data_IF_160236113317
#
_entry.id   IF_160236113317
#
_cell.length_a   1.000
_cell.length_b   1.000
_cell.length_c   1.000
_cell.angle_alpha   90.00
_cell.angle_beta   90.00
_cell.angle_gamma   90.00
#
_symmetry.space_group_name_H-M   'P 1'
#
loop_
_entity.id
_entity.type
_entity.pdbx_description
1 polymer ?
#
# COMPACT_ATOMS: atom_id res chain seq x y z
N UNK A 1 -26.25 64.65 42.94
CA UNK A 1 -27.25 63.90 42.10
C UNK A 1 -26.88 61.96 41.34
N UNK A 2 -27.25 61.81 42.59
CA UNK A 2 -26.74 59.74 42.57
C UNK A 2 -27.84 59.31 42.06
N UNK A 3 -27.67 58.11 41.00
CA UNK A 3 -28.86 57.47 40.48
C UNK A 3 -28.09 56.11 40.95
N UNK A 4 -28.69 55.21 41.77
CA UNK A 4 -28.95 53.44 42.25
C UNK A 4 -29.99 53.24 41.20
N UNK A 5 -29.47 52.55 40.37
CA UNK A 5 -29.95 51.23 39.84
C UNK A 5 -30.36 50.02 40.62
N UNK A 6 -31.23 49.51 40.99
CA UNK A 6 -31.41 48.33 41.84
C UNK A 6 -31.59 47.39 40.67
N UNK A 7 -30.78 45.86 41.30
CA UNK A 7 -30.92 45.04 40.51
C UNK A 7 -32.46 43.91 40.94
N UNK A 8 -33.37 43.70 40.10
CA UNK A 8 -34.39 42.82 40.52
C UNK A 8 -34.11 41.58 39.92
N UNK A 9 -33.82 40.39 40.86
CA UNK A 9 -33.54 39.17 40.61
C UNK A 9 -34.81 38.63 39.55
N UNK A 10 -34.35 37.90 39.02
CA UNK A 10 -34.93 36.98 38.16
C UNK A 10 -34.88 35.06 38.35
N UNK A 11 -36.70 34.75 38.76
CA UNK A 11 -36.17 33.33 39.52
C UNK A 11 -36.36 32.51 38.28
N UNK A 12 -35.33 31.65 37.55
CA UNK A 12 -35.34 31.14 36.91
C UNK A 12 -36.59 29.81 37.27
N UNK A 13 -37.69 29.49 36.18
CA UNK A 13 -38.31 28.69 36.58
C UNK A 13 -37.58 27.28 35.92
N UNK A 14 -37.73 26.44 36.03
CA UNK A 14 -37.10 24.81 35.96
C UNK A 14 -37.99 24.40 34.74
N UNK A 15 -37.83 24.05 33.79
CA UNK A 15 -38.84 23.66 32.82
C UNK A 15 -38.27 22.28 33.05
N UNK A 16 -38.93 21.11 33.40
CA UNK A 16 -38.47 19.72 32.76
C UNK A 16 -39.27 19.30 31.67
N UNK A 17 -37.98 19.41 30.64
CA UNK A 17 -38.59 18.78 28.92
C UNK A 17 -38.05 17.58 29.08
N UNK A 18 -39.17 16.64 29.31
CA UNK A 18 -38.82 15.12 29.22
C UNK A 18 -39.68 14.70 28.18
N UNK A 19 -39.61 14.93 26.94
CA UNK A 19 -39.91 14.06 26.00
C UNK A 19 -39.50 14.32 24.54
N UNK A 20 -38.15 14.40 23.90
CA UNK A 20 -37.98 14.25 22.94
C UNK A 20 -36.53 13.26 22.13
N UNK A 21 -36.39 12.53 23.11
CA UNK A 21 -35.29 11.75 22.24
C UNK A 21 -35.62 10.69 21.35
N UNK A 22 -36.57 10.02 21.34
CA UNK A 22 -36.89 8.81 20.65
C UNK A 22 -37.20 9.75 19.20
N UNK A 23 -37.76 10.36 18.91
CA UNK A 23 -38.38 10.85 17.56
C UNK A 23 -37.12 11.04 16.64
N UNK A 24 -36.39 11.79 17.08
CA UNK A 24 -35.15 12.16 16.18
C UNK A 24 -34.08 10.98 16.02
N UNK A 25 -34.18 9.83 16.49
CA UNK A 25 -33.15 8.88 16.99
C UNK A 25 -33.70 7.41 15.48
N UNK A 26 -35.02 7.60 15.47
CA UNK A 26 -36.23 7.18 14.71
C UNK A 26 -35.89 7.66 13.06
N UNK A 27 -36.36 8.97 12.79
CA UNK A 27 -36.19 9.99 11.88
C UNK A 27 -34.54 9.72 11.19
N UNK A 28 -33.62 9.69 12.20
CA UNK A 28 -32.40 9.46 11.42
C UNK A 28 -32.17 8.06 10.75
N UNK A 29 -33.07 7.35 12.05
CA UNK A 29 -32.65 5.87 11.04
C UNK A 29 -33.42 5.72 9.66
N UNK A 30 -34.38 6.07 9.67
CA UNK A 30 -35.52 6.07 8.34
C UNK A 30 -35.02 7.08 7.11
N UNK A 31 -34.09 7.72 7.43
CA UNK A 31 -33.43 9.16 6.40
C UNK A 31 -32.53 7.89 5.83
N UNK A 32 -31.79 7.26 6.73
CA UNK A 32 -30.69 6.66 6.40
C UNK A 32 -30.88 5.14 5.27
N UNK A 33 -32.08 4.61 5.50
CA UNK A 33 -32.46 3.82 4.82
C UNK A 33 -32.75 3.46 3.26
N UNK A 34 -32.58 5.31 3.02
CA UNK A 34 -33.04 5.10 1.57
C UNK A 34 -32.31 6.15 0.29
N UNK A 35 -30.67 5.60 1.30
CA UNK A 35 -29.87 6.41 0.49
C UNK A 35 -29.20 5.31 -0.44
N UNK A 36 -28.63 6.11 -1.72
CA UNK A 36 -27.50 4.99 -2.43
C UNK A 36 -26.52 5.28 -2.16
N UNK A 37 -25.51 4.74 -1.47
CA UNK A 37 -23.92 4.66 -1.51
C UNK A 37 -23.34 4.05 -1.90
N UNK A 38 -22.36 4.42 -2.56
CA UNK A 38 -21.24 3.17 -2.92
C UNK A 38 -20.35 3.93 -2.59
N UNK A 39 -19.82 2.17 -1.51
CA UNK A 39 -18.61 2.11 -0.81
C UNK A 39 -17.95 1.56 -1.29
N UNK A 40 -16.36 2.33 -1.18
CA UNK A 40 -15.37 1.40 -1.77
C UNK A 40 -14.07 1.69 -0.34
N UNK A 41 -13.67 0.01 -0.66
CA UNK A 41 -12.20 -0.03 0.16
C UNK A 41 -11.39 -0.17 -0.42
N UNK A 42 -9.89 0.40 0.13
CA UNK A 42 -8.66 -0.09 -0.59
C UNK A 42 -7.79 -0.57 0.94
N UNK A 43 -6.96 -1.82 0.41
CA UNK A 43 -6.39 -2.00 1.18
C UNK A 43 -5.01 -2.67 0.91
N UNK A 44 -4.06 -2.42 1.57
CA UNK A 44 -2.83 -3.09 1.74
C UNK A 44 -2.75 -4.09 2.56
N UNK A 45 -2.21 -5.62 2.37
CA UNK A 45 -1.78 -6.19 2.96
C UNK A 45 -0.15 -7.36 2.87
N UNK A 46 0.02 -7.60 4.19
CA UNK A 46 1.33 -8.46 4.01
C UNK A 46 1.11 -9.54 4.11
N UNK A 47 1.41 -10.83 3.58
CA UNK A 47 1.59 -12.24 4.46
C UNK A 47 2.62 -12.62 4.04
N UNK A 48 3.29 -13.88 4.87
CA UNK A 48 3.97 -15.07 4.91
C UNK A 48 3.55 -15.73 4.03
N UNK A 49 2.96 -16.03 4.14
CA UNK A 49 1.82 -17.62 3.59
C UNK A 49 0.73 -17.26 2.57
N UNK A 50 1.41 -17.11 1.36
CA UNK A 50 0.84 -16.17 -0.08
C UNK A 50 -0.67 -16.83 -0.44
N UNK A 51 0.00 -18.36 -0.42
CA UNK A 51 -1.14 -19.44 -1.20
C UNK A 51 -1.80 -19.56 0.27
N UNK A 52 -1.89 -19.51 0.93
CA UNK A 52 -2.78 -19.46 2.20
C UNK A 52 -3.81 -18.78 2.08
N UNK A 53 -3.38 -17.55 2.08
CA UNK A 53 -3.98 -16.31 2.50
C UNK A 53 -4.98 -16.06 1.12
N UNK A 54 -4.59 -16.66 -0.58
CA UNK A 54 -4.94 -16.69 -1.43
C UNK A 54 -6.31 -17.22 -1.80
N UNK A 55 -6.05 -18.63 -1.24
CA UNK A 55 -7.45 -19.28 -0.65
C UNK A 55 -8.40 -19.22 0.23
N UNK A 56 -7.51 -18.71 1.35
CA UNK A 56 -8.56 -18.30 2.10
C UNK A 56 -9.87 -17.17 1.94
N UNK A 57 -8.69 -16.33 1.07
CA UNK A 57 -9.79 -14.98 0.73
C UNK A 57 -11.00 -15.28 -0.16
N UNK A 58 -10.81 -16.20 -1.58
CA UNK A 58 -11.18 -16.88 -2.12
C UNK A 58 -12.63 -17.25 -1.84
N UNK A 59 -12.02 -18.24 -0.86
CA UNK A 59 -13.24 -19.09 -0.17
C UNK A 59 -14.43 -17.90 0.67
N UNK A 60 -13.86 -16.86 1.02
CA UNK A 60 -14.25 -16.21 2.16
C UNK A 60 -15.34 -15.04 0.98
N UNK A 61 -14.73 -14.59 0.22
CA UNK A 61 -15.72 -14.24 -0.59
C UNK A 61 -16.99 -14.74 -1.06
N UNK A 62 -16.97 -16.22 -1.60
CA UNK A 62 -17.66 -16.74 -2.34
C UNK A 62 -18.85 -17.05 -1.10
N UNK A 63 -18.53 -17.49 0.49
CA UNK A 63 -19.10 -17.26 1.33
C UNK A 63 -20.05 -16.37 1.84
N UNK A 64 -19.74 -15.37 1.65
CA UNK A 64 -20.16 -14.01 1.63
C UNK A 64 -20.90 -13.48 0.65
N UNK A 65 -21.17 -14.43 -0.25
CA UNK A 65 -21.80 -14.05 -1.86
C UNK A 65 -21.28 -13.11 -2.77
N UNK A 66 -20.29 -12.36 -2.61
CA UNK A 66 -19.10 -12.05 -3.11
C UNK A 66 -18.33 -12.60 -4.91
N UNK A 67 -17.79 -11.78 -5.32
CA UNK A 67 -16.94 -12.74 -6.46
C UNK A 67 -16.02 -11.86 -6.77
N UNK A 68 -14.65 -12.22 -7.63
CA UNK A 68 -13.59 -11.33 -7.45
C UNK A 68 -14.10 -11.17 -8.97
N UNK A 69 -13.73 -9.78 -9.41
CA UNK A 69 -13.76 -9.15 -10.73
C UNK A 69 -12.57 -9.55 -11.55
N UNK A 70 -11.62 -9.19 -10.73
CA UNK A 70 -10.05 -9.19 -11.42
C UNK A 70 -9.26 -9.80 -10.41
N UNK A 71 -8.04 -10.67 -10.96
CA UNK A 71 -7.44 -10.93 -10.21
C UNK A 71 -5.95 -10.93 -11.24
N UNK A 72 -4.72 -10.26 -10.43
CA UNK A 72 -3.67 -9.91 -11.32
C UNK A 72 -2.38 -10.26 -9.95
N UNK A 73 -1.69 -11.40 -10.48
CA UNK A 73 -0.41 -11.95 -9.50
C UNK A 73 0.76 -12.25 -10.35
N UNK A 74 1.72 -11.31 -9.92
CA UNK A 74 3.02 -11.47 -10.20
C UNK A 74 3.77 -12.58 -9.21
N UNK A 75 4.35 -13.47 -10.08
CA UNK A 75 5.16 -14.69 -8.96
C UNK A 75 6.47 -14.32 -8.77
N UNK A 76 7.08 -13.00 -9.35
CA UNK A 76 8.67 -12.59 -9.10
C UNK A 76 8.99 -12.85 -9.83
N UNK A 77 10.57 -12.45 -9.99
CA UNK A 77 11.50 -12.62 -11.12
C UNK A 77 13.10 -13.48 -10.25
N UNK A 78 13.17 -14.78 -10.84
CA UNK A 78 14.66 -15.04 -10.11
C UNK A 78 15.87 -14.80 -11.06
N UNK A 79 15.80 -13.60 -11.65
CA UNK A 79 16.91 -13.26 -13.19
C UNK A 79 18.07 -12.96 -12.07
N UNK A 80 18.26 -12.22 -11.17
CA UNK A 80 19.58 -11.83 -10.69
C UNK A 80 20.12 -12.28 -9.13
N UNK A 81 19.32 -13.60 -8.45
CA UNK A 81 20.03 -14.11 -7.15
C UNK A 81 19.18 -13.87 -6.21
N UNK A 82 18.55 -12.84 -6.34
CA UNK A 82 17.21 -12.59 -5.14
C UNK A 82 16.25 -12.88 -5.79
N UNK A 83 15.59 -13.76 -5.04
CA UNK A 83 13.87 -13.78 -4.80
C UNK A 83 13.16 -12.67 -4.97
N UNK A 84 12.73 -12.17 -6.02
CA UNK A 84 11.59 -11.41 -5.70
C UNK A 84 10.59 -11.85 -4.91
N UNK A 85 9.69 -10.79 -4.09
CA UNK A 85 8.17 -11.22 -3.44
C UNK A 85 7.73 -11.26 -4.33
N UNK A 86 6.55 -12.46 -4.16
CA UNK A 86 4.92 -11.94 -4.92
C UNK A 86 4.05 -11.20 -4.58
N UNK A 87 3.50 -10.81 -5.13
CA UNK A 87 2.18 -10.10 -4.88
C UNK A 87 1.30 -10.43 -6.05
N UNK A 88 -0.08 -9.69 -5.22
CA UNK A 88 -1.09 -9.63 -6.04
C UNK A 88 -2.18 -8.58 -5.42
N UNK A 89 -3.06 -7.76 -6.40
CA UNK A 89 -3.73 -6.89 -6.72
C UNK A 89 -4.90 -8.03 -7.14
N UNK A 90 -5.96 -7.85 -6.15
CA UNK A 90 -7.53 -8.25 -6.84
C UNK A 90 -8.35 -7.46 -6.37
N UNK A 91 -9.46 -7.04 -7.46
CA UNK A 91 -10.50 -6.23 -6.84
C UNK A 91 -12.00 -7.43 -6.76
N UNK A 92 -12.16 -7.04 -5.60
CA UNK A 92 -13.48 -7.95 -4.91
C UNK A 92 -14.67 -7.65 -4.91
N UNK A 93 -15.40 -7.70 -5.43
CA UNK A 93 -17.18 -7.17 -5.34
C UNK A 93 -18.14 -7.86 -3.96
N UNK A 94 -18.29 -7.44 -3.23
CA UNK A 94 -18.34 -7.83 -1.80
C UNK A 94 -20.38 -7.44 -1.87
N UNK A 95 -21.05 -8.34 -1.19
CA UNK A 95 -22.69 -7.37 -0.91
C UNK A 95 -22.36 -6.04 0.54
N UNK A 96 -23.11 -5.53 -0.04
CA UNK A 96 -23.33 -4.28 1.21
C UNK A 96 -22.92 -4.06 2.51
N UNK A 97 -23.87 -5.61 2.59
CA UNK A 97 -24.03 -5.98 4.20
C UNK A 97 -22.94 -6.71 4.42
N UNK A 98 -22.54 -7.39 4.17
CA UNK A 98 -21.28 -8.01 4.29
C UNK A 98 -19.24 -7.62 3.96
N UNK A 99 -19.46 -6.12 4.23
CA UNK A 99 -18.49 -5.20 3.64
C UNK A 99 -17.73 -5.33 4.85
N UNK A 100 -18.15 -4.98 6.01
CA UNK A 100 -17.24 -5.01 7.20
C UNK A 100 -17.23 -6.20 7.78
N UNK A 101 -17.41 -7.14 7.65
CA UNK A 101 -17.19 -8.84 8.03
C UNK A 101 -16.24 -9.02 7.51
N UNK A 102 -15.97 -8.93 5.93
CA UNK A 102 -14.75 -8.76 5.23
C UNK A 102 -13.63 -8.82 5.41
N UNK A 103 -13.94 -7.18 5.52
CA UNK A 103 -12.70 -6.44 5.80
C UNK A 103 -12.22 -6.54 7.41
N UNK A 104 -12.61 -7.59 8.33
CA UNK A 104 -12.15 -7.91 9.39
C UNK A 104 -12.06 -8.95 9.51
N UNK A 105 -12.62 -10.14 8.58
CA UNK A 105 -11.60 -11.69 8.32
C UNK A 105 -10.11 -10.86 7.61
N UNK A 106 -10.21 -10.07 6.42
CA UNK A 106 -9.05 -9.96 6.21
C UNK A 106 -7.66 -9.47 7.00
N UNK A 107 -8.64 -8.53 8.08
CA UNK A 107 -7.71 -7.86 9.25
C UNK A 107 -7.14 -9.02 9.87
N UNK A 108 -7.80 -10.71 10.18
CA UNK A 108 -7.43 -11.28 10.88
C UNK A 108 -6.74 -12.17 10.19
N UNK A 109 -6.65 -12.60 8.88
CA UNK A 109 -5.96 -13.38 7.94
C UNK A 109 -4.51 -13.07 7.91
N UNK A 110 -4.50 -11.47 7.39
CA UNK A 110 -3.10 -11.29 6.91
C UNK A 110 -2.98 -10.11 7.90
N UNK A 111 -1.66 -9.57 7.46
CA UNK A 111 -1.12 -8.14 8.12
C UNK A 111 -1.46 -7.17 7.26
N UNK A 112 -2.42 -5.95 7.48
CA UNK A 112 -2.74 -4.92 7.31
C UNK A 112 -2.21 -3.77 7.44
N UNK A 113 -1.29 -3.08 6.06
CA UNK A 113 -0.56 -2.22 6.42
C UNK A 113 -0.67 -0.70 6.14
N UNK A 114 -2.24 -1.02 5.39
CA UNK A 114 -2.65 0.40 5.01
C UNK A 114 -4.55 0.08 4.68
N UNK A 115 -5.31 0.75 5.36
CA UNK A 115 -6.78 0.65 5.20
C UNK A 115 -7.32 2.28 4.80
N UNK A 116 -8.03 2.09 3.91
CA UNK A 116 -8.90 3.62 3.58
C UNK A 116 -9.67 2.96 2.55
N UNK A 117 -11.40 3.51 3.54
CA UNK A 117 -12.34 3.59 2.87
C UNK A 117 -13.58 4.77 2.46
N UNK A 118 -13.97 4.95 1.29
CA UNK A 118 -14.73 5.82 0.97
C UNK A 118 -16.50 5.59 1.00
N UNK A 119 -16.86 6.41 0.89
CA UNK A 119 -18.43 6.47 1.09
C UNK A 119 -19.09 7.83 -0.07
N UNK A 120 -19.57 7.24 -1.23
CA UNK A 120 -19.81 7.99 -1.66
C UNK A 120 -21.33 8.17 -1.87
N UNK A 121 -22.02 9.49 -1.73
CA UNK A 121 -23.79 9.34 -1.54
C UNK A 121 -23.99 9.59 -3.52
N UNK A 122 -24.94 8.71 -4.27
CA UNK A 122 -25.21 8.81 -5.23
C UNK A 122 -26.68 9.13 -5.34
N UNK A 123 -27.25 9.33 -4.00
CA UNK A 123 -29.39 9.59 -3.91
C UNK A 123 -29.51 10.56 -4.61
N UNK A 124 -28.78 11.38 -4.86
CA UNK A 124 -29.68 12.89 -5.88
C UNK A 124 -29.03 12.35 -7.56
N UNK A 125 -27.75 11.94 -7.78
CA UNK A 125 -27.90 11.80 -9.31
C UNK A 125 -28.70 10.46 -9.81
N UNK A 126 -29.07 9.81 -8.62
CA UNK A 126 -29.90 8.11 -8.66
C UNK A 126 -31.02 8.90 -9.31
N UNK A 127 -31.60 9.82 -8.74
CA UNK A 127 -33.64 10.35 -8.39
C UNK A 127 -32.96 11.69 -9.79
N UNK A 128 -32.15 11.86 -9.89
CA UNK A 128 -31.87 12.75 -11.49
C UNK A 128 -32.04 11.86 -12.55
N UNK A 129 -31.40 10.89 -13.08
CA UNK A 129 -31.11 10.10 -13.89
C UNK A 129 -32.74 9.31 -14.18
N UNK A 130 -33.12 8.99 -12.97
CA UNK A 130 -34.58 7.98 -13.12
C UNK A 130 -35.87 8.80 -13.31
N UNK A 131 -35.97 10.54 -12.76
CA UNK A 131 -36.95 11.37 -12.92
C UNK A 131 -36.41 11.72 -14.56
N UNK A 132 -35.60 11.88 -15.56
CA UNK A 132 -35.44 12.06 -16.44
C UNK A 132 -36.04 10.93 -17.49
N UNK A 133 -35.09 9.65 -17.07
CA UNK A 133 -36.00 8.35 -17.77
C UNK A 133 -36.84 8.55 -17.66
N UNK A 134 -37.76 8.80 -16.90
CA UNK A 134 -39.58 9.06 -16.41
C UNK A 134 -40.10 10.12 -17.72
N UNK A 135 -39.48 11.50 -17.80
CA UNK A 135 -40.14 12.13 -18.47
C UNK A 135 -39.52 11.86 -20.32
N UNK A 136 -38.52 11.07 -19.91
CA UNK A 136 -38.64 10.22 -22.03
C UNK A 136 -39.76 9.40 -22.16
N UNK A 137 -39.54 8.53 -21.51
CA UNK A 137 -41.04 7.44 -21.46
C UNK A 137 -41.95 8.37 -21.91
N UNK A 138 -42.45 9.41 -21.07
CA UNK A 138 -43.66 10.36 -21.15
C UNK A 138 -43.73 11.08 -22.40
N UNK A 139 -42.11 11.20 -23.20
CA UNK A 139 -42.15 12.14 -24.50
C UNK A 139 -42.40 11.11 -25.19
N UNK A 140 -41.94 9.75 -24.55
CA UNK A 140 -42.33 8.68 -26.15
C UNK A 140 -43.26 8.34 -26.27
N UNK A 141 -44.37 8.08 -25.33
CA UNK A 141 -45.90 7.95 -25.87
C UNK A 141 -46.43 8.70 -26.29
N UNK A 142 -46.28 10.00 -25.70
CA UNK A 142 -46.65 11.29 -26.73
C UNK A 142 -46.07 11.09 -28.21
N UNK A 143 -45.05 10.67 -28.45
CA UNK A 143 -44.59 10.82 -30.06
C UNK A 143 -45.74 9.75 -30.50
N UNK A 144 -45.70 8.23 -30.10
CA UNK A 144 -45.88 7.26 -30.43
C UNK A 144 -47.60 7.67 -30.77
N UNK A 145 -48.32 8.66 -29.88
CA UNK A 145 -50.14 8.86 -30.02
C UNK A 145 -49.82 9.84 -31.26
N UNK A 146 -48.99 10.90 -31.40
CA UNK A 146 -48.88 11.62 -32.81
C UNK A 146 -48.36 10.86 -33.81
N UNK A 147 -47.64 9.81 -33.51
CA UNK A 147 -47.04 8.77 -35.01
C UNK A 147 -48.65 8.82 -35.68
N UNK A 148 -49.59 7.72 -34.69
CA UNK A 148 -50.24 7.12 -35.00
C UNK A 148 -51.71 8.22 -35.46
N UNK A 149 -51.18 9.26 -35.34
CA UNK A 149 -52.45 10.36 -36.06
C UNK A 149 -51.60 11.28 -37.39
N UNK A 150 -50.31 10.97 -37.78
CA UNK A 150 -49.71 11.54 -38.57
C UNK A 150 -50.35 10.89 -40.09
N UNK A 151 -50.50 12.31 -40.79
CA UNK A 151 -50.68 11.79 -42.47
C UNK A 151 -49.86 11.95 -43.56
N UNK A 152 -49.27 13.16 -43.07
CA UNK A 152 -47.72 13.40 -43.80
C UNK A 152 -46.41 12.22 -43.47
N UNK A 153 -45.89 11.94 -44.97
CA UNK A 153 -44.69 11.35 -44.69
C UNK A 153 -43.43 11.87 -44.02
N UNK A 154 -43.12 13.22 -44.33
CA UNK A 154 -42.11 14.57 -43.65
C UNK A 154 -42.37 14.60 -42.35
N UNK A 155 -43.83 14.39 -41.26
CA UNK A 155 -44.30 14.24 -40.26
C UNK A 155 -43.60 12.89 -39.34
N UNK A 156 -44.26 11.49 -40.17
CA UNK A 156 -43.77 10.27 -39.61
C UNK A 156 -42.34 10.36 -39.55
N UNK A 157 -41.40 10.68 -40.37
CA UNK A 157 -40.16 10.36 -40.37
C UNK A 157 -39.31 11.51 -39.82
N UNK A 158 -40.03 12.51 -38.95
CA UNK A 158 -39.27 13.06 -38.25
C UNK A 158 -39.85 12.79 -36.51
N UNK A 159 -41.00 12.28 -36.51
CA UNK A 159 -41.02 11.53 -35.53
C UNK A 159 -40.17 10.41 -34.95
N UNK A 160 -40.44 9.39 -36.28
CA UNK A 160 -39.38 8.42 -36.06
C UNK A 160 -37.85 8.85 -35.70
N UNK A 161 -36.79 9.50 -36.38
CA UNK A 161 -36.09 9.75 -36.15
C UNK A 161 -35.86 10.56 -34.54
N UNK A 162 -37.20 11.23 -34.15
CA UNK A 162 -36.90 11.44 -32.31
C UNK A 162 -37.62 10.54 -31.31
N UNK A 163 -38.24 9.78 -32.07
CA UNK A 163 -38.02 8.56 -31.61
C UNK A 163 -36.96 7.53 -31.22
N UNK A 164 -36.57 7.47 -32.39
CA UNK A 164 -34.93 6.74 -32.37
C UNK A 164 -33.97 7.22 -30.99
N UNK A 165 -34.05 8.34 -31.49
CA UNK A 165 -33.07 9.66 -30.11
C UNK A 165 -33.84 9.17 -28.95
N UNK A 166 -34.50 9.38 -28.32
CA UNK A 166 -35.08 8.82 -27.59
C UNK A 166 -34.90 7.53 -26.72
N UNK A 167 -35.28 6.59 -27.45
CA UNK A 167 -34.35 5.26 -27.37
C UNK A 167 -33.06 4.94 -27.25
N UNK A 168 -32.71 5.55 -27.99
CA UNK A 168 -30.94 5.49 -27.48
C UNK A 168 -30.55 6.18 -26.13
N UNK A 169 -31.51 7.37 -25.50
CA UNK A 169 -31.49 7.99 -24.61
C UNK A 169 -31.63 6.79 -23.25
N UNK A 170 -32.55 6.55 -23.43
CA UNK A 170 -33.66 5.15 -22.51
C UNK A 170 -32.51 4.12 -22.29
N UNK A 171 -31.93 3.94 -23.06
CA UNK A 171 -30.79 2.85 -23.00
C UNK A 171 -29.22 3.32 -22.14
N UNK A 172 -28.81 4.25 -22.76
CA UNK A 172 -28.17 4.68 -22.08
C UNK A 172 -28.35 4.88 -20.30
N UNK A 173 -29.42 5.42 -20.34
CA UNK A 173 -30.18 5.99 -18.39
C UNK A 173 -30.26 4.61 -17.86
N UNK A 174 -31.01 3.82 -18.86
CA UNK A 174 -31.02 2.39 -18.05
C UNK A 174 -29.61 1.95 -17.65
N UNK A 175 -28.62 1.67 -18.51
CA UNK A 175 -27.50 1.45 -18.59
C UNK A 175 -26.53 2.16 -17.28
N UNK A 176 -26.73 3.50 -17.68
CA UNK A 176 -26.38 4.31 -16.00
C UNK A 176 -26.69 3.22 -14.52
N UNK A 177 -28.06 4.08 -14.71
CA UNK A 177 -28.96 2.85 -13.38
C UNK A 177 -28.38 1.71 -13.11
N UNK A 178 -28.36 0.88 -13.76
CA UNK A 178 -27.88 -0.94 -13.79
C UNK A 178 -26.30 -0.56 -12.75
N UNK A 179 -25.75 0.05 -13.50
CA UNK A 179 -24.14 0.21 -12.92
C UNK A 179 -24.30 1.09 -11.63
N UNK A 180 -25.15 1.91 -11.33
CA UNK A 180 -25.70 2.59 -9.53
C UNK A 180 -26.00 1.54 -9.04
N UNK A 181 -26.65 1.17 -9.46
CA UNK A 181 -27.68 -0.12 -8.83
C UNK A 181 -26.45 -1.26 -8.30
N UNK A 182 -25.64 -1.81 -8.71
CA UNK A 182 -24.52 -2.63 -8.95
C UNK A 182 -23.45 -2.43 -7.86
N UNK A 183 -23.51 -1.04 -8.20
CA UNK A 183 -22.13 -0.64 -6.90
C UNK A 183 -22.48 -0.13 -5.39
N UNK A 184 -24.22 -0.10 -5.75
CA UNK A 184 -25.05 0.37 -4.30
C UNK A 184 -24.84 -1.04 -3.73
N UNK A 185 -25.50 -2.32 -4.72
CA UNK A 185 -25.55 -3.53 -3.74
C UNK A 185 -24.16 -4.12 -3.55
N UNK A 186 -23.37 -3.75 -4.39
CA UNK A 186 -21.85 -4.70 -4.62
C UNK A 186 -20.68 -3.45 -3.62
N UNK A 187 -20.21 -3.75 -2.64
CA UNK A 187 -19.35 -2.43 -2.90
C UNK A 187 -18.00 -3.17 -2.77
N UNK A 188 -16.82 -2.00 -3.62
CA UNK A 188 -15.75 -2.62 -4.62
C UNK A 188 -14.43 -2.92 -3.66
N UNK A 189 -13.78 -3.55 -2.75
CA UNK A 189 -12.78 -3.91 -2.24
C UNK A 189 -11.39 -4.21 -3.45
N UNK A 190 -10.53 -2.80 -3.42
CA UNK A 190 -9.21 -3.10 -3.80
C UNK A 190 -7.99 -3.72 -2.55
N UNK A 191 -7.87 -5.10 -3.00
CA UNK A 191 -6.98 -5.28 -2.01
C UNK A 191 -5.31 -5.55 -2.53
N UNK A 192 -4.81 -5.06 -2.26
CA UNK A 192 -3.34 -4.99 -2.80
C UNK A 192 -2.23 -6.16 -1.70
N UNK A 193 -1.87 -7.06 -2.20
CA UNK A 193 -1.29 -8.30 -1.31
C UNK A 193 0.48 -8.90 -1.61
N UNK A 194 1.28 -8.30 -0.43
CA UNK A 194 2.56 -8.46 -0.88
C UNK A 194 3.28 -9.75 0.09
N UNK A 195 4.01 -10.73 -0.43
CA UNK A 195 4.76 -11.61 0.40
C UNK A 195 5.88 -11.43 0.92
N UNK A 196 6.05 -11.13 1.99
CA UNK A 196 7.20 -10.52 2.91
C UNK A 196 7.89 -11.60 3.58
N UNK A 197 8.91 -11.67 4.11
CA UNK A 197 10.17 -12.59 4.85
C UNK A 197 9.45 -12.18 6.20
N UNK A 198 9.62 -10.99 6.23
CA UNK A 198 8.92 -10.15 7.97
C UNK A 198 8.24 -9.46 7.96
N UNK A 199 6.65 -9.55 8.56
CA UNK A 199 6.00 -8.31 8.64
C UNK A 199 6.22 -7.07 8.91
N UNK A 200 5.39 -5.76 8.66
CA UNK A 200 5.62 -4.92 9.43
C UNK A 200 5.00 -4.55 10.24
N UNK A 201 5.59 -4.12 11.49
CA UNK A 201 5.28 -4.31 12.65
C UNK A 201 3.65 -2.81 12.36
N UNK A 202 2.81 -3.24 12.78
CA UNK A 202 1.31 -2.35 12.49
C UNK A 202 1.34 -1.26 14.05
N UNK A 203 2.05 -1.91 15.31
CA UNK A 203 1.80 -1.20 16.55
C UNK A 203 3.06 -0.01 16.43
N UNK A 204 2.74 0.96 17.20
CA UNK A 204 4.04 2.12 17.23
C UNK A 204 4.82 1.59 18.35
N UNK A 205 5.88 0.69 17.91
CA UNK A 205 6.60 -0.10 19.37
C UNK A 205 7.40 1.20 20.22
N UNK A 206 7.18 1.01 21.52
CA UNK A 206 7.79 1.79 22.45
C UNK A 206 8.69 2.10 22.10
N UNK A 207 9.29 3.28 22.72
CA UNK A 207 10.82 3.38 22.44
C UNK A 207 11.97 2.72 22.79
N UNK A 208 11.71 2.19 24.17
CA UNK A 208 12.27 0.63 24.70
C UNK A 208 12.53 -0.17 24.08
N UNK A 209 11.09 -0.38 23.13
CA UNK A 209 11.24 -2.18 22.77
C UNK A 209 12.01 -1.75 21.25
N UNK A 210 12.47 -0.38 20.76
CA UNK A 210 12.78 -0.05 18.99
C UNK A 210 14.32 -0.20 19.51
N UNK A 211 14.88 0.54 20.53
CA UNK A 211 16.06 0.16 21.54
C UNK A 211 16.70 -0.99 21.63
N UNK A 212 15.45 -2.18 22.00
CA UNK A 212 16.18 -3.93 22.19
C UNK A 212 16.18 -4.40 20.73
N UNK A 213 14.99 -4.24 20.20
CA UNK A 213 14.97 -4.89 18.49
C UNK A 213 16.27 -4.48 17.82
N UNK A 214 16.68 -3.03 18.03
CA UNK A 214 17.57 -2.83 16.89
C UNK A 214 18.99 -3.03 17.74
N UNK A 215 19.04 -3.28 19.04
CA UNK A 215 20.14 -4.04 19.89
C UNK A 215 20.29 -5.28 19.02
N UNK A 216 19.29 -6.03 19.20
CA UNK A 216 19.45 -7.54 18.82
C UNK A 216 19.96 -7.91 17.15
N UNK A 217 19.23 -6.29 16.69
CA UNK A 217 19.28 -6.45 14.98
C UNK A 217 20.73 -6.51 14.49
N UNK A 218 21.07 -5.76 15.21
CA UNK A 218 22.95 -5.22 15.24
C UNK A 218 23.69 -6.40 15.63
N UNK A 219 23.38 -7.21 16.97
CA UNK A 219 23.90 -8.09 17.04
C UNK A 219 23.99 -9.45 16.66
N UNK A 220 22.76 -9.32 15.42
CA UNK A 220 23.11 -10.36 14.89
C UNK A 220 23.73 -10.43 13.41
N UNK A 221 23.35 -8.97 12.34
CA UNK A 221 23.94 -8.18 12.14
C UNK A 221 25.89 -8.52 11.98
N UNK A 222 26.58 -8.07 13.19
CA UNK A 222 27.87 -8.70 13.81
C UNK A 222 27.91 -10.07 13.95
N UNK A 223 27.16 -10.48 14.41
CA UNK A 223 27.33 -12.23 13.87
C UNK A 223 27.50 -12.84 12.42
N UNK A 224 26.44 -12.43 11.68
CA UNK A 224 26.58 -12.72 10.10
C UNK A 224 27.77 -11.79 9.51
N UNK A 225 28.31 -10.71 10.18
CA UNK A 225 29.00 -9.97 9.29
C UNK A 225 30.64 -10.86 9.68
N UNK A 226 30.70 -11.72 11.07
CA UNK A 226 31.61 -12.27 11.38
C UNK A 226 32.07 -13.93 11.03
N UNK A 227 30.92 -14.24 10.53
CA UNK A 227 30.24 -15.64 9.60
C UNK A 227 30.72 -15.22 8.36
N UNK A 228 30.43 -14.41 7.80
CA UNK A 228 31.23 -14.01 6.20
C UNK A 228 32.67 -13.70 6.33
N UNK A 229 32.64 -12.90 6.86
CA UNK A 229 34.41 -13.00 7.19
C UNK A 229 35.13 -14.36 7.18
N UNK A 230 34.34 -15.21 8.20
CA UNK A 230 35.58 -16.84 7.97
C UNK A 230 35.19 -17.22 6.73
N UNK A 231 33.89 -17.03 6.51
CA UNK A 231 33.96 -17.56 4.72
C UNK A 231 35.11 -17.23 4.12
N UNK A 232 35.26 -15.60 4.08
CA UNK A 232 36.37 -14.85 2.89
C UNK A 232 37.63 -15.87 2.86
N UNK A 233 37.76 -15.83 4.28
CA UNK A 233 39.04 -15.81 5.22
C UNK A 233 39.19 -17.17 4.36
N UNK A 234 38.36 -18.09 4.36
CA UNK A 234 38.27 -19.97 3.90
C UNK A 234 38.22 -19.96 2.81
N UNK A 235 37.86 -18.95 1.99
CA UNK A 235 37.76 -19.21 0.55
C UNK A 235 38.94 -18.49 -0.13
N UNK A 236 39.59 -17.57 0.27
CA UNK A 236 40.77 -17.21 -0.27
C UNK A 236 41.71 -17.06 0.12
N UNK A 237 42.15 -18.26 0.92
CA UNK A 237 43.41 -18.91 2.04
C UNK A 237 44.54 -19.57 1.10
N UNK A 238 43.95 -19.99 0.08
CA UNK A 238 45.19 -20.24 -1.15
C UNK A 238 45.50 -18.61 -1.93
N UNK A 239 44.95 -17.90 -2.02
CA UNK A 239 45.21 -16.45 -2.15
C UNK A 239 46.19 -15.83 -1.50
N UNK A 240 45.59 -16.04 -0.13
CA UNK A 240 46.72 -15.14 1.13
C UNK A 240 47.67 -15.74 1.30
N UNK A 241 48.13 -17.48 1.32
CA UNK A 241 49.36 -18.35 1.51
C UNK A 241 50.10 -17.56 -0.22
N UNK A 242 49.60 -17.44 -0.71
CA UNK A 242 50.54 -16.80 -2.03
C UNK A 242 51.43 -15.25 -1.81
N UNK A 243 50.30 -14.79 -0.98
CA UNK A 243 50.65 -13.28 -1.18
C UNK A 243 51.02 -13.40 0.41
N UNK A 244 51.80 -14.37 1.28
CA UNK A 244 52.15 -14.42 2.30
C UNK A 244 53.45 -14.99 1.97
N UNK A 245 53.50 -15.97 1.28
CA UNK A 245 54.94 -16.16 0.39
C UNK A 245 55.86 -15.04 0.02
N UNK A 246 55.17 -14.26 -1.13
CA UNK A 246 55.60 -13.36 -1.82
C UNK A 246 56.23 -11.82 -1.13
N UNK A 247 55.41 -12.27 -0.01
CA UNK A 247 55.87 -10.73 1.43
C UNK A 247 56.80 -11.40 1.55
N UNK A 248 56.50 -12.54 2.43
CA UNK A 248 58.25 -13.34 2.98
C UNK A 248 59.57 -13.07 2.25
N UNK A 249 59.18 -13.94 1.07
CA UNK A 249 60.51 -13.22 -0.08
C UNK A 249 60.97 -12.06 -0.17
N UNK A 250 60.23 -11.19 -0.10
CA UNK A 250 60.08 -9.22 0.10
C UNK A 250 60.95 -8.88 1.26
N UNK A 251 61.11 -9.43 2.32
CA UNK A 251 61.29 -9.15 4.19
C UNK A 251 62.60 -10.29 3.80
N UNK A 252 62.92 -11.46 3.26
CA UNK A 252 64.23 -11.99 3.20
C UNK A 252 64.86 -11.40 2.21
N UNK A 253 64.71 -10.89 1.02
CA UNK A 253 65.40 -10.27 0.52
C UNK A 253 66.27 -8.76 0.98
N UNK A 254 65.39 -8.01 1.44
CA UNK A 254 65.57 -6.70 1.96
C UNK A 254 66.43 -6.96 3.42
N UNK A 255 65.89 -7.52 4.20
CA UNK A 255 66.94 -8.04 5.04
C UNK A 255 68.45 -8.64 4.65
N UNK A 256 68.63 -9.17 3.22
CA UNK A 256 69.50 -9.86 2.97
C UNK A 256 70.61 -8.63 2.03
N UNK A 257 70.19 -7.44 1.65
CA UNK A 257 70.49 -6.32 1.07
C UNK A 257 71.16 -5.57 2.47
N UNK A 258 70.52 -5.47 3.46
CA UNK A 258 71.09 -4.83 4.56
C UNK A 258 72.07 -5.60 5.22
N UNK A 259 72.24 -6.78 5.02
CA UNK A 259 73.30 -7.14 5.68
C UNK A 259 74.47 -7.71 4.74
N UNK A 260 74.35 -7.14 3.13
CA UNK A 260 74.95 -6.59 2.19
C UNK A 260 75.76 -5.72 2.55
N UNK A 261 74.83 -4.57 2.78
CA UNK A 261 75.00 -2.98 2.77
C UNK A 261 76.21 -2.95 3.83
N UNK A 262 75.82 -3.39 4.96
CA UNK A 262 76.28 -3.74 5.98
C UNK A 262 77.68 -4.45 6.09
N UNK A 263 77.70 -5.21 5.67
CA UNK A 263 79.47 -5.98 5.07
C UNK A 263 80.54 -5.36 4.43
N UNK A 264 79.58 -4.29 3.26
CA UNK A 264 79.92 -3.33 2.33
C UNK A 264 80.95 -2.11 2.94
N UNK A 265 80.00 -1.89 4.18
CA UNK A 265 80.41 -0.73 5.08
C UNK A 265 81.60 -0.85 5.94
N UNK A 266 81.52 -2.04 6.47
CA UNK A 266 82.58 -2.61 7.49
C UNK A 266 83.89 -2.71 6.77
N UNK A 267 83.94 -3.80 5.74
CA UNK A 267 84.97 -3.35 4.79
C UNK A 267 85.22 -2.03 3.98
N UNK A 268 84.62 -1.19 4.01
CA UNK A 268 85.44 0.30 3.49
C UNK A 268 85.84 1.02 4.99
N UNK A 269 85.04 0.58 6.06
CA UNK A 269 85.82 1.21 7.66
C UNK A 269 87.10 0.39 7.43
N UNK A 270 87.32 -0.76 7.23
CA UNK A 270 88.71 -1.72 7.73
C UNK A 270 89.55 -1.10 6.83
N UNK A 271 89.40 -0.91 5.42
CA UNK A 271 90.92 -0.51 4.37
C UNK A 271 90.82 1.31 4.93
N UNK A 272 89.99 1.90 5.23
CA UNK A 272 90.36 3.52 5.64
C UNK A 272 91.30 3.84 7.03
N UNK A 273 90.89 2.31 7.67
CA UNK A 273 91.98 2.46 8.75
C UNK A 273 93.21 1.98 8.39
N UNK A 274 93.84 1.18 7.32
CA UNK A 274 94.64 0.53 6.84
C UNK A 274 95.59 1.38 5.70
N UNK A 275 95.21 2.66 5.77
CA UNK A 275 96.01 2.96 4.90
C UNK A 275 97.37 3.99 5.79
N UNK A 276 98.66 4.17 5.26
CA UNK A 276 99.50 4.08 6.37
C UNK A 276 99.42 5.87 6.69
N UNK A 277 99.94 6.55 7.62
CA UNK A 277 100.01 7.66 7.86
C UNK A 277 101.86 8.29 7.67
N UNK A 278 101.95 8.43 6.17
CA UNK A 278 103.24 8.95 5.94
C UNK A 278 103.59 10.35 6.34
N UNK A 279 104.23 10.39 7.49
CA UNK A 279 104.66 11.60 7.97
C UNK A 279 105.77 12.26 7.24
N UNK A 280 105.78 13.75 6.87
CA UNK A 280 107.10 14.38 6.07
C UNK A 280 107.01 15.35 6.49
N UNK A 281 108.14 15.62 7.05
CA UNK A 281 108.62 16.95 7.82
C UNK A 281 109.23 17.57 6.85
N UNK A 282 108.91 18.72 6.62
CA UNK A 282 110.26 19.80 6.58
C UNK A 282 109.31 21.33 6.34
#
# INVERSE_FOLDING_TARGET
ADNVYGYDGYESAESRDTGTDWQTEEQTRLENTDRKLIKTANLSVETKEFESLMSALEKRVQELGGYIESSEIYNGSTYSGYRSSRDASLTVRIPQVHLEEFLTDVSNLSNVTHRSESVEDVTLSYVDLESHKKALLTEQDRLLELLEKAESMEDILTIEERLTSIRYQLQSMESQLRTMDNQVDYSTVYLNINEVQELTPVEEKTVGERITEGFMDSLRDVGNGILECFIWVITNLPHLIVWAVLVGILVLFILMMDKHSRKKRARKAAAAEAAPKNSGAQ
#
